data_IF_648947576816
#
_entry.id   IF_648947576816
#
_cell.length_a   1.000
_cell.length_b   1.000
_cell.length_c   1.000
_cell.angle_alpha   90.00
_cell.angle_beta   90.00
_cell.angle_gamma   90.00
#
_symmetry.space_group_name_H-M   'P 1'
#
loop_
_entity.id
_entity.type
_entity.pdbx_description
1 polymer ?
#
# COMPACT_ATOMS: atom_id res chain seq x y z
N UNK A 1 16.33 21.71 -25.54
CA UNK A 1 15.16 20.02 -25.48
C UNK A 1 14.85 20.14 -23.60
N UNK A 2 13.43 20.60 -23.50
CA UNK A 2 12.94 20.92 -22.13
C UNK A 2 13.56 19.08 -21.62
N UNK A 3 13.99 19.32 -20.51
CA UNK A 3 14.93 18.27 -19.53
C UNK A 3 13.63 17.55 -19.18
N UNK A 4 13.36 16.37 -19.23
CA UNK A 4 12.86 15.55 -18.86
C UNK A 4 12.60 15.40 -17.64
N UNK A 5 11.60 15.45 -16.58
CA UNK A 5 12.10 15.01 -15.47
C UNK A 5 10.77 13.74 -14.85
N UNK A 6 11.62 12.79 -14.34
CA UNK A 6 11.04 11.55 -13.20
C UNK A 6 11.27 12.21 -11.62
N UNK A 7 10.15 12.32 -11.17
CA UNK A 7 10.11 12.45 -10.04
C UNK A 7 9.72 11.04 -8.85
N UNK A 8 9.87 10.46 -7.98
CA UNK A 8 9.69 9.44 -7.16
C UNK A 8 9.40 10.23 -5.54
N UNK A 9 8.39 9.96 -5.28
CA UNK A 9 7.72 10.86 -3.64
C UNK A 9 7.45 9.55 -3.23
N UNK A 10 7.24 9.85 -1.80
CA UNK A 10 7.36 8.92 -0.58
C UNK A 10 6.15 9.95 0.43
N UNK A 11 5.36 8.86 0.75
CA UNK A 11 3.93 9.59 1.44
C UNK A 11 3.99 8.60 2.53
N UNK A 12 3.31 9.27 4.03
CA UNK A 12 2.57 8.66 4.88
C UNK A 12 0.89 8.31 4.56
N UNK A 13 0.69 6.93 4.49
CA UNK A 13 -0.45 7.06 5.08
C UNK A 13 -1.29 5.66 5.61
N UNK A 14 -2.18 6.00 6.29
CA UNK A 14 -2.96 4.52 6.69
C UNK A 14 -4.29 4.70 6.43
N UNK A 15 -4.63 5.33 5.21
CA UNK A 15 -5.92 5.26 4.56
C UNK A 15 -6.26 5.73 3.25
N UNK A 16 -4.98 4.85 2.31
CA UNK A 16 -5.28 5.07 0.71
C UNK A 16 -5.76 3.45 0.66
N UNK A 17 -6.83 2.67 0.80
CA UNK A 17 -7.46 1.95 0.19
C UNK A 17 -7.85 2.11 -1.17
N UNK A 18 -6.75 2.18 -2.14
CA UNK A 18 -7.21 2.11 -3.79
C UNK A 18 -7.32 0.77 -4.19
N UNK A 19 -8.09 0.25 -4.59
CA UNK A 19 -8.44 -1.40 -5.06
C UNK A 19 -8.37 -0.46 -6.33
N UNK A 20 -7.06 -0.91 -7.07
CA UNK A 20 -6.94 -1.31 -7.93
C UNK A 20 -6.02 -0.02 -9.11
N UNK A 21 -5.01 -0.07 -9.01
CA UNK A 21 -4.44 1.17 -9.60
C UNK A 21 -2.82 0.40 -9.83
N UNK A 22 -3.20 -0.83 -10.71
CA UNK A 22 -2.55 -1.58 -11.71
C UNK A 22 -2.59 -1.08 -12.75
N UNK A 23 -3.85 -0.11 -13.04
CA UNK A 23 -4.04 0.45 -14.38
C UNK A 23 -4.35 2.12 -14.68
N UNK A 24 -3.99 2.76 -14.83
CA UNK A 24 -4.29 3.58 -15.66
C UNK A 24 -2.62 4.78 -15.98
N UNK A 25 -2.59 4.66 -17.28
CA UNK A 25 -1.56 6.03 -17.72
C UNK A 25 -2.46 6.83 -18.39
N UNK A 26 -2.73 7.71 -17.89
CA UNK A 26 -3.44 8.86 -17.70
C UNK A 26 -2.26 10.03 -19.06
N UNK A 27 -2.49 9.55 -20.03
CA UNK A 27 -1.96 10.56 -20.65
C UNK A 27 -3.58 11.04 -21.19
N UNK A 28 -3.79 12.30 -20.40
CA UNK A 28 -4.36 13.16 -21.40
C UNK A 28 -3.86 13.64 -22.15
N UNK A 29 -4.05 14.07 -23.44
CA UNK A 29 -3.54 14.63 -24.57
C UNK A 29 -3.28 16.27 -23.74
N UNK A 30 -3.66 16.94 -22.66
CA UNK A 30 -3.24 17.92 -22.09
C UNK A 30 -2.25 17.90 -21.02
N UNK A 31 -1.90 16.91 -20.23
CA UNK A 31 -0.86 16.64 -19.10
C UNK A 31 0.66 16.47 -19.97
N UNK A 32 1.31 17.23 -18.91
CA UNK A 32 2.81 17.18 -19.67
C UNK A 32 3.37 16.17 -18.77
N UNK A 33 2.67 14.89 -17.97
CA UNK A 33 3.34 14.19 -16.82
C UNK A 33 2.65 12.95 -16.79
N UNK A 34 3.00 11.83 -16.92
CA UNK A 34 2.82 10.50 -16.61
C UNK A 34 2.54 10.22 -15.06
N UNK A 35 1.61 9.80 -14.56
CA UNK A 35 1.69 9.53 -13.26
C UNK A 35 1.11 7.66 -12.50
N UNK A 36 2.12 7.40 -11.61
CA UNK A 36 2.12 6.07 -10.91
C UNK A 36 1.94 5.68 -9.72
N UNK A 37 0.67 5.58 -9.15
CA UNK A 37 0.25 5.69 -7.76
C UNK A 37 0.62 4.31 -7.23
N UNK A 38 1.52 3.80 -6.28
CA UNK A 38 1.60 2.43 -5.37
C UNK A 38 0.86 2.78 -4.38
N UNK A 39 0.04 1.43 -3.98
CA UNK A 39 -0.80 1.77 -2.57
C UNK A 39 -0.41 0.39 -1.92
N UNK A 40 -0.51 0.49 -0.46
CA UNK A 40 -0.62 -0.28 0.48
C UNK A 40 -1.46 -1.04 1.45
N UNK A 41 -2.56 -0.93 0.45
CA UNK A 41 -3.60 -2.12 1.22
C UNK A 41 -3.16 -3.00 1.24
N UNK A 42 -3.61 -3.67 3.19
CA UNK A 42 -3.20 -4.68 3.43
C UNK A 42 -1.80 -5.08 3.63
N UNK A 43 -1.13 -3.94 3.52
CA UNK A 43 0.44 -4.19 4.35
C UNK A 43 0.94 -3.94 5.22
N UNK A 44 -0.02 -3.29 6.57
CA UNK A 44 -0.27 -3.25 8.23
C UNK A 44 -0.81 -4.23 8.77
N UNK A 45 -0.41 -5.34 8.44
CA UNK A 45 -1.40 -6.36 9.68
C UNK A 45 -0.28 -7.08 10.62
N UNK A 46 -0.36 -6.65 11.46
CA UNK A 46 0.01 -7.17 13.01
C UNK A 46 0.04 -8.71 13.22
N UNK A 47 0.78 -9.11 13.50
CA UNK A 47 0.56 -10.85 14.08
C UNK A 47 -0.63 -10.43 15.01
N UNK A 48 -0.92 -9.87 15.99
CA UNK A 48 -1.86 -9.65 16.73
C UNK A 48 -3.18 -9.18 16.16
N UNK A 49 -3.19 -8.70 14.79
CA UNK A 49 -4.53 -8.70 14.06
C UNK A 49 -5.01 -10.37 13.54
N UNK A 50 -3.78 -11.03 13.17
CA UNK A 50 -3.80 -12.25 12.49
C UNK A 50 -3.90 -13.22 13.95
N UNK A 51 -3.83 -13.31 14.70
CA UNK A 51 -4.15 -13.71 16.36
C UNK A 51 -5.30 -13.35 16.10
N UNK A 52 -6.16 -12.21 16.34
CA UNK A 52 -7.68 -12.30 16.41
C UNK A 52 -8.64 -12.53 15.41
N UNK A 53 -8.02 -12.61 14.16
CA UNK A 53 -9.08 -13.06 12.86
C UNK A 53 -8.98 -14.17 13.50
N UNK A 54 -7.52 -15.21 13.05
CA UNK A 54 -7.62 -16.44 13.34
C UNK A 54 -8.32 -17.33 14.47
N UNK A 55 -8.01 -16.78 15.54
CA UNK A 55 -9.23 -17.18 16.55
C UNK A 55 -10.86 -17.22 16.21
N UNK A 56 -10.91 -15.98 15.81
CA UNK A 56 -12.67 -15.32 15.23
C UNK A 56 -12.97 -16.63 14.08
N UNK A 57 -12.18 -17.32 13.26
CA UNK A 57 -12.21 -17.94 12.18
C UNK A 57 -12.52 -19.63 12.70
N UNK A 58 -12.22 -19.26 13.96
CA UNK A 58 -11.49 -21.28 14.70
C UNK A 58 -13.15 -20.99 15.53
N UNK A 59 -13.38 -19.96 16.03
CA UNK A 59 -14.62 -19.79 16.78
C UNK A 59 -16.31 -20.15 16.12
N UNK A 60 -15.61 -19.13 14.54
CA UNK A 60 -17.33 -19.44 13.61
C UNK A 60 -17.38 -20.99 13.23
N UNK A 61 -16.17 -21.35 12.89
CA UNK A 61 -16.18 -22.37 12.35
C UNK A 61 -17.12 -23.75 13.65
N UNK A 62 -17.46 -23.49 14.81
CA UNK A 62 -17.68 -24.62 16.27
C UNK A 62 -19.85 -24.42 15.85
N UNK A 63 -20.41 -25.42 15.77
CA UNK A 63 -21.70 -24.88 15.84
C UNK A 63 -21.91 -24.87 17.04
N UNK A 64 -22.89 -23.73 17.58
CA UNK A 64 -24.05 -23.64 18.23
C UNK A 64 -24.34 -24.57 19.19
N UNK A 65 -23.93 -24.36 20.47
CA UNK A 65 -24.56 -25.21 21.14
C UNK A 65 -25.74 -24.57 22.32
N UNK A 66 -27.14 -24.98 22.78
CA UNK A 66 -28.22 -24.30 22.78
C UNK A 66 -28.61 -25.17 24.18
N UNK A 67 -28.70 -24.29 25.65
CA UNK A 67 -28.94 -25.20 26.62
C UNK A 67 -30.12 -24.19 27.38
N UNK A 68 -31.27 -24.84 27.68
CA UNK A 68 -31.69 -24.58 28.99
C UNK A 68 -31.63 -24.49 30.37
N UNK A 69 -31.61 -23.14 30.79
CA UNK A 69 -31.29 -23.01 32.27
C UNK A 69 -32.57 -21.83 32.89
N UNK A 70 -32.72 -22.29 34.00
CA UNK A 70 -33.70 -21.13 34.89
C UNK A 70 -34.46 -20.62 34.03
N UNK A 71 -35.28 -21.45 32.54
CA UNK A 71 -36.35 -20.85 32.03
C UNK A 71 -35.80 -19.78 30.78
N UNK A 72 -34.27 -19.69 30.72
CA UNK A 72 -33.64 -19.09 29.51
C UNK A 72 -32.90 -19.89 28.57
N UNK A 73 -32.96 -19.86 26.86
CA UNK A 73 -31.98 -20.26 26.39
C UNK A 73 -30.92 -19.87 25.85
N UNK A 74 -29.71 -20.71 26.34
CA UNK A 74 -28.61 -19.90 26.31
C UNK A 74 -27.67 -20.58 25.08
N UNK A 75 -27.18 -19.87 24.62
CA UNK A 75 -26.35 -20.34 23.31
C UNK A 75 -24.94 -20.39 23.74
N UNK A 76 -24.19 -21.40 23.52
CA UNK A 76 -23.24 -21.61 23.78
C UNK A 76 -21.64 -21.89 23.13
N UNK A 77 -20.72 -21.45 22.70
CA UNK A 77 -19.68 -21.80 22.24
C UNK A 77 -18.35 -21.92 22.67
N UNK A 78 -17.73 -23.46 22.64
CA UNK A 78 -16.69 -23.95 23.53
C UNK A 78 -15.50 -24.53 22.18
N UNK A 79 -14.48 -24.05 22.35
CA UNK A 79 -13.44 -24.69 21.50
C UNK A 79 -13.07 -26.36 22.60
N UNK A 80 -13.44 -27.22 22.20
CA UNK A 80 -13.14 -28.42 22.97
C UNK A 80 -11.13 -28.67 22.61
N UNK A 81 -10.74 -29.34 23.73
CA UNK A 81 -9.59 -28.83 24.08
C UNK A 81 -8.36 -27.96 23.65
N UNK A 82 -9.02 -27.00 23.80
CA UNK A 82 -8.01 -26.14 23.30
C UNK A 82 -6.68 -25.92 23.79
N UNK A 83 -5.92 -25.77 23.12
CA UNK A 83 -3.96 -25.92 23.32
C UNK A 83 -3.61 -24.40 22.79
N UNK A 84 -3.18 -23.40 23.50
CA UNK A 84 -2.35 -22.59 22.99
C UNK A 84 -1.36 -22.72 21.71
N UNK A 85 -0.45 -23.90 21.68
CA UNK A 85 0.57 -24.20 21.10
C UNK A 85 -0.01 -24.18 20.05
N UNK A 86 -1.05 -25.10 19.43
CA UNK A 86 -1.57 -25.57 18.49
C UNK A 86 -2.32 -24.33 17.82
N UNK A 87 -2.85 -23.38 18.58
CA UNK A 87 -3.27 -21.96 18.03
C UNK A 87 -1.97 -20.98 17.57
N UNK A 88 -0.97 -20.89 18.57
CA UNK A 88 -0.02 -20.29 17.84
C UNK A 88 0.67 -20.61 16.93
N UNK A 89 1.35 -22.17 16.41
CA UNK A 89 1.83 -22.42 15.36
C UNK A 89 0.64 -22.15 14.26
N UNK A 90 -0.72 -22.00 14.13
CA UNK A 90 -1.41 -21.90 13.39
C UNK A 90 -1.90 -19.80 13.27
N UNK A 91 -1.52 -19.38 13.79
CA UNK A 91 -1.04 -17.88 13.59
C UNK A 91 0.62 -17.68 12.86
N UNK A 92 1.45 -18.06 13.44
CA UNK A 92 2.67 -18.24 12.54
C UNK A 92 3.02 -18.94 10.86
N UNK A 93 1.62 -19.91 10.62
CA UNK A 93 2.07 -20.01 9.87
C UNK A 93 0.70 -18.91 8.46
N UNK A 94 0.05 -18.75 9.48
CA UNK A 94 -0.79 -17.40 8.68
C UNK A 94 -0.56 -16.32 8.75
N UNK A 95 0.74 -15.94 9.56
CA UNK A 95 1.79 -14.77 9.64
C UNK A 95 2.35 -14.97 8.28
N UNK A 96 3.31 -16.28 8.68
CA UNK A 96 4.08 -16.45 7.22
C UNK A 96 3.79 -16.15 5.66
N UNK A 97 2.15 -16.88 5.63
CA UNK A 97 1.83 -16.68 4.45
C UNK A 97 1.56 -15.25 4.12
N UNK A 98 1.13 -14.68 4.79
CA UNK A 98 0.40 -12.99 4.68
C UNK A 98 2.06 -12.27 4.12
N UNK A 99 2.78 -12.45 5.42
CA UNK A 99 4.36 -12.10 4.67
C UNK A 99 4.68 -12.23 3.47
N UNK A 100 4.71 -13.59 3.03
CA UNK A 100 4.74 -13.86 1.81
C UNK A 100 4.19 -12.77 0.55
N UNK A 101 2.53 -12.92 1.05
CA UNK A 101 1.94 -12.22 0.09
C UNK A 101 2.20 -10.31 0.22
N UNK A 102 2.81 -10.27 0.99
CA UNK A 102 3.23 -8.64 0.92
C UNK A 102 4.60 -9.11 0.43
N UNK A 103 6.06 -9.88 0.48
CA UNK A 103 6.81 -9.58 -0.38
C UNK A 103 6.73 -9.46 -2.20
N UNK A 104 5.91 -10.78 -2.06
CA UNK A 104 5.36 -10.72 -3.41
C UNK A 104 4.74 -9.70 -4.24
N UNK A 105 3.76 -9.02 -3.71
CA UNK A 105 3.27 -7.60 -4.09
C UNK A 105 4.15 -6.17 -4.13
N UNK A 106 5.52 -6.12 -3.64
CA UNK A 106 6.35 -5.45 -3.13
C UNK A 106 7.36 -5.61 -4.08
N UNK A 107 7.54 -6.97 -4.72
CA UNK A 107 8.57 -7.46 -5.85
C UNK A 107 7.42 -6.44 -7.16
N UNK A 108 5.97 -7.33 -7.96
CA UNK A 108 5.73 -6.41 -8.48
C UNK A 108 5.65 -4.81 -8.79
N UNK A 109 5.77 -4.56 -7.87
CA UNK A 109 5.36 -3.39 -7.61
C UNK A 109 6.48 -2.14 -7.77
N UNK A 110 7.71 -3.25 -7.57
CA UNK A 110 9.62 -2.60 -8.42
C UNK A 110 9.85 -3.29 -9.62
N UNK A 111 8.83 -4.44 -9.75
CA UNK A 111 9.56 -4.69 -11.27
C UNK A 111 8.61 -3.88 -12.41
N UNK A 112 7.28 -3.58 -11.92
CA UNK A 112 6.30 -2.22 -12.69
C UNK A 112 7.40 -0.81 -13.06
N UNK A 113 7.32 -0.61 -11.82
CA UNK A 113 8.34 0.48 -11.62
C UNK A 113 9.76 0.20 -13.07
N UNK A 114 10.51 -0.19 -12.69
CA UNK A 114 11.78 -0.41 -13.22
C UNK A 114 11.14 -1.03 -15.08
N UNK A 115 10.04 -1.66 -15.42
CA UNK A 115 9.79 -1.59 -16.44
C UNK A 115 9.24 -0.18 -16.90
N UNK A 116 8.37 0.74 -16.30
CA UNK A 116 8.05 2.20 -16.63
C UNK A 116 8.87 2.94 -16.74
N UNK A 117 9.74 2.84 -16.25
CA UNK A 117 11.10 3.48 -15.99
C UNK A 117 12.16 3.61 -17.34
N UNK A 118 12.00 2.46 -18.06
CA UNK A 118 12.24 1.80 -19.26
C UNK A 118 11.72 2.35 -20.35
N UNK A 119 10.41 2.13 -19.90
CA UNK A 119 9.43 2.52 -21.56
C UNK A 119 9.23 3.66 -21.63
N UNK A 120 9.77 4.93 -20.53
CA UNK A 120 9.07 6.21 -20.39
C UNK A 120 9.89 6.84 -20.54
N UNK A 121 11.11 6.68 -20.64
CA UNK A 121 12.62 7.36 -21.12
C UNK A 121 12.34 8.80 -21.23
N UNK A 122 11.39 9.27 -22.29
CA UNK A 122 11.04 10.98 -22.74
C UNK A 122 10.03 11.31 -22.36
N UNK A 123 9.95 10.93 -20.82
CA UNK A 123 8.70 11.44 -20.25
C UNK A 123 8.59 11.82 -19.41
N UNK A 124 8.34 12.83 -18.92
CA UNK A 124 8.10 13.56 -17.26
C UNK A 124 7.02 12.57 -16.77
N UNK A 125 7.63 11.87 -15.51
CA UNK A 125 6.66 10.74 -14.53
C UNK A 125 6.67 10.85 -13.32
N UNK A 126 5.75 10.99 -12.66
CA UNK A 126 5.78 10.66 -10.89
C UNK A 126 5.56 9.55 -11.00
N UNK A 127 6.07 8.92 -9.70
CA UNK A 127 5.90 7.48 -9.12
C UNK A 127 5.59 7.76 -7.63
N UNK A 128 4.62 7.48 -6.98
CA UNK A 128 4.66 7.66 -5.86
C UNK A 128 4.25 6.57 -4.67
N UNK A 129 4.97 6.24 -3.82
CA UNK A 129 5.09 4.90 -2.75
C UNK A 129 4.65 5.15 -1.79
N UNK A 130 4.43 3.91 -1.26
CA UNK A 130 3.94 4.02 0.62
C UNK A 130 5.13 3.95 1.24
N UNK A 131 5.41 5.26 2.30
CA UNK A 131 6.52 5.19 2.81
C UNK A 131 7.25 4.02 3.49
N UNK A 132 5.96 3.19 3.84
CA UNK A 132 6.60 1.53 4.16
C UNK A 132 7.45 0.99 3.30
N UNK A 133 7.33 1.19 1.84
CA UNK A 133 8.38 0.83 1.19
C UNK A 133 9.54 1.14 0.74
N UNK A 134 9.97 2.07 1.65
CA UNK A 134 11.35 3.22 2.00
C UNK A 134 12.68 2.51 1.74
N UNK A 135 12.58 1.50 3.14
CA UNK A 135 13.42 0.86 2.59
C UNK A 135 13.82 -0.57 1.97
N UNK A 136 12.79 -0.90 1.22
CA UNK A 136 13.18 -1.82 0.49
C UNK A 136 13.68 -1.51 -1.18
N UNK A 137 12.28 -0.06 -1.01
CA UNK A 137 13.15 0.85 -2.55
C UNK A 137 14.47 1.01 -2.23
N UNK A 138 15.38 1.69 -1.30
CA UNK A 138 16.41 1.78 -1.02
C UNK A 138 17.30 0.64 -1.89
N UNK A 139 17.03 -0.30 -1.21
CA UNK A 139 17.89 -1.56 -1.66
C UNK A 139 17.62 -2.00 -3.49
N UNK A 140 16.22 -1.71 -3.80
CA UNK A 140 15.71 -1.94 -5.13
C UNK A 140 17.26 -0.77 -6.12
N UNK A 141 17.13 0.35 -5.36
CA UNK A 141 17.43 1.20 -6.38
C UNK A 141 18.99 1.47 -6.36
N UNK A 142 19.80 0.56 -5.53
CA UNK A 142 20.98 0.55 -4.96
C UNK A 142 21.32 -0.96 -5.95
N UNK A 143 20.69 -1.97 -5.86
CA UNK A 143 20.59 -2.98 -6.93
C UNK A 143 20.75 -2.98 -8.41
N UNK A 144 19.68 -2.01 -8.61
CA UNK A 144 20.18 -1.42 -9.90
C UNK A 144 21.01 -0.76 -10.80
N UNK A 145 21.39 -0.06 -9.57
CA UNK A 145 22.31 1.42 -9.77
C UNK A 145 21.80 2.24 -10.49
N UNK A 146 20.37 2.79 -10.38
CA UNK A 146 19.84 3.42 -10.36
C UNK A 146 19.91 5.17 -9.65
N UNK A 147 20.38 5.62 -10.14
CA UNK A 147 21.15 7.19 -9.34
C UNK A 147 19.51 8.48 -9.20
N UNK A 148 19.93 8.45 -7.77
CA UNK A 148 18.79 9.62 -7.49
C UNK A 148 19.36 10.93 -6.82
N UNK A 149 18.43 11.78 -6.92
CA UNK A 149 18.74 13.36 -6.18
C UNK A 149 17.97 13.70 -5.48
N UNK A 150 18.48 13.24 -4.25
CA UNK A 150 17.47 14.16 -3.39
C UNK A 150 16.71 15.42 -3.05
N UNK A 151 15.54 15.47 -3.46
CA UNK A 151 15.43 17.38 -3.26
C UNK A 151 15.18 17.16 -1.42
N UNK A 152 15.69 18.69 -1.12
CA UNK A 152 15.69 18.83 0.32
C UNK A 152 14.65 19.33 0.36
N UNK A 153 14.19 20.59 -0.12
CA UNK A 153 12.83 21.29 0.03
C UNK A 153 11.36 20.96 -1.04
N UNK A 154 10.63 20.57 -0.01
CA UNK A 154 9.13 19.95 -1.15
C UNK A 154 8.33 21.32 -1.72
N UNK A 155 8.98 22.42 -1.38
CA UNK A 155 7.92 23.69 -1.96
C UNK A 155 8.05 24.40 -2.87
N UNK A 156 8.81 24.23 -3.77
CA UNK A 156 8.86 24.61 -5.37
C UNK A 156 8.61 23.89 -6.30
N UNK A 157 8.89 22.57 -6.36
CA UNK A 157 8.55 21.80 -7.51
C UNK A 157 7.18 20.77 -7.17
N UNK A 158 6.75 20.98 -5.88
CA UNK A 158 5.63 20.11 -5.60
C UNK A 158 4.23 21.11 -5.73
N UNK A 159 4.54 22.27 -5.74
CA UNK A 159 3.96 23.81 -6.37
C UNK A 159 3.91 23.97 -7.81
N UNK A 160 4.77 23.65 -8.49
CA UNK A 160 4.73 24.11 -9.86
C UNK A 160 3.86 23.01 -10.50
N UNK A 161 4.30 21.38 -9.81
CA UNK A 161 3.60 20.58 -10.87
C UNK A 161 1.96 19.78 -10.32
N UNK A 162 1.67 20.98 -9.31
CA UNK A 162 0.39 20.86 -8.33
C UNK A 162 -0.03 19.09 -8.03
N UNK A 163 1.23 18.55 -7.42
CA UNK A 163 1.38 17.10 -7.56
C UNK A 163 0.20 16.52 -6.42
N UNK A 164 0.55 17.35 -5.67
CA UNK A 164 -0.91 16.85 -3.92
C UNK A 164 -2.28 16.94 -4.77
N UNK A 165 -2.92 17.75 -5.26
CA UNK A 165 -3.98 18.26 -6.37
C UNK A 165 -4.53 17.20 -7.50
N UNK A 166 -3.22 16.72 -8.43
CA UNK A 166 -2.86 15.77 -9.01
C UNK A 166 -3.09 14.53 -8.28
N UNK A 167 -2.73 14.17 -7.19
CA UNK A 167 -3.08 12.64 -6.85
C UNK A 167 -4.39 12.66 -6.41
N UNK A 168 -4.62 13.77 -5.12
CA UNK A 168 -6.18 13.97 -4.60
C UNK A 168 -7.38 13.53 -6.00
N UNK A 169 -7.31 14.56 -6.83
CA UNK A 169 -8.18 14.33 -8.50
C UNK A 169 -8.43 12.78 -8.44
N UNK A 170 -7.21 12.15 -8.62
CA UNK A 170 -7.21 10.85 -9.17
C UNK A 170 -7.67 9.36 -8.07
N UNK A 171 -7.24 9.95 -6.64
CA UNK A 171 -8.17 9.12 -5.51
C UNK A 171 -9.37 9.20 -5.66
N UNK A 172 -10.27 10.45 -5.81
CA UNK A 172 -11.15 10.93 -5.83
C UNK A 172 -12.13 9.82 -6.54
N UNK A 173 -11.27 10.10 -8.41
CA UNK A 173 -11.88 9.61 -9.37
C UNK A 173 -12.42 8.21 -9.46
N UNK A 174 -11.15 7.47 -9.24
CA UNK A 174 -11.42 5.81 -8.45
C UNK A 174 -12.60 5.57 -7.32
N UNK A 175 -13.05 6.10 -6.37
CA UNK A 175 -13.58 5.79 -5.43
C UNK A 175 -14.68 6.36 -5.17
N UNK A 176 -15.81 5.23 -5.84
CA UNK A 176 -17.29 5.54 -5.62
C UNK A 176 -17.86 5.77 -4.25
N UNK A 177 -16.73 6.14 -3.33
CA UNK A 177 -16.74 6.25 -1.61
C UNK A 177 -16.56 7.84 -1.22
N UNK A 178 -17.13 8.72 -0.42
CA UNK A 178 -17.04 9.67 -0.14
C UNK A 178 -15.90 9.44 1.29
N UNK A 179 -14.77 9.60 0.44
CA UNK A 179 -13.05 9.55 1.50
C UNK A 179 -12.85 11.17 1.71
N UNK A 180 -13.55 11.56 2.60
CA UNK A 180 -13.28 13.10 2.84
C UNK A 180 -11.92 13.02 2.84
N UNK A 181 -10.95 12.03 3.07
CA UNK A 181 -9.66 12.62 3.45
C UNK A 181 -8.89 12.77 2.52
N UNK A 182 -8.26 13.58 1.72
CA UNK A 182 -7.47 13.92 1.08
C UNK A 182 -5.91 14.05 1.25
N UNK A 183 -4.82 13.91 0.72
CA UNK A 183 -3.75 13.77 0.97
C UNK A 183 -2.95 15.26 0.78
N UNK A 184 -2.49 15.30 2.18
CA UNK A 184 -1.46 17.09 2.48
C UNK A 184 -0.29 16.97 2.08
N UNK A 185 0.27 18.40 1.86
CA UNK A 185 1.73 18.12 1.54
C UNK A 185 2.47 17.78 2.52
N UNK A 186 2.08 17.93 3.86
CA UNK A 186 2.97 17.35 5.05
C UNK A 186 3.25 15.84 5.35
N UNK A 187 2.29 15.37 4.07
CA UNK A 187 2.35 13.87 4.47
C UNK A 187 3.20 13.04 3.59
N UNK A 188 4.17 14.42 2.23
CA UNK A 188 4.76 13.74 1.72
C UNK A 188 6.11 13.74 2.22
N UNK A 189 6.79 12.33 2.45
CA UNK A 189 7.93 12.41 3.40
C UNK A 189 9.42 12.61 3.02
N UNK A 190 9.32 12.27 1.42
CA UNK A 190 10.82 11.96 0.66
C UNK A 190 10.45 12.72 -0.77
N UNK A 191 11.10 13.42 -1.38
CA UNK A 191 11.20 13.77 -3.14
C UNK A 191 12.47 13.12 -3.33
N UNK A 192 12.69 12.63 -4.53
CA UNK A 192 13.90 12.18 -5.43
C UNK A 192 13.44 13.04 -6.98
N UNK A 193 14.33 12.89 -7.62
CA UNK A 193 14.66 13.28 -8.61
C UNK A 193 15.76 12.20 -9.80
N UNK A 194 14.98 11.23 -10.19
CA UNK A 194 15.91 9.99 -10.78
C UNK A 194 17.05 11.05 -12.04
N UNK A 195 18.40 11.06 -11.47
CA UNK A 195 19.47 11.17 -12.31
C UNK A 195 19.66 10.77 -13.94
N UNK A 196 19.27 11.08 -15.01
CA UNK A 196 19.60 10.39 -16.73
C UNK A 196 20.93 10.61 -16.53
#
# INVERSE_FOLDING_TARGET
>A
MDEFTKLIFFYYSNNIDCKDIETEIFTEKREKINFFLFHNRDLHFSKSEIFKKTLIKKFESIPAEFQMLENELIMFKSIPNFKSEDLDKLVDEEYADYINKINYRIECIFQTFSLFLGLYKEKNIFFIFPLQLFTQFEKHIDEYGIKLKKIDELNNMIKQYDIVNTINYYIRKDISQNTDELLKENNIVSLYKIES
#
